data_IF_053743517753
#
_entry.id   IF_053743517753
#
_cell.length_a   1.000
_cell.length_b   1.000
_cell.length_c   1.000
_cell.angle_alpha   90.00
_cell.angle_beta   90.00
_cell.angle_gamma   90.00
#
_symmetry.space_group_name_H-M   'P 1'
#
loop_
_entity.id
_entity.type
_entity.pdbx_description
1 polymer ?
#
# COMPACT_ATOMS: atom_id res chain seq x y z
N UNK A 1 -27.17 5.93 35.62
CA UNK A 1 -27.37 6.61 34.62
C UNK A 1 -27.01 8.00 34.26
N UNK A 2 -27.39 8.67 34.96
CA UNK A 2 -27.17 10.27 35.34
C UNK A 2 -25.54 10.37 35.30
N UNK A 3 -25.29 9.84 35.91
CA UNK A 3 -23.25 9.91 36.20
C UNK A 3 -22.73 9.31 35.08
N UNK A 4 -23.50 8.58 34.57
CA UNK A 4 -22.54 7.92 33.20
C UNK A 4 -22.51 8.97 31.50
N UNK A 5 -23.55 9.49 31.36
CA UNK A 5 -23.52 10.67 31.07
C UNK A 5 -22.74 11.95 31.10
N UNK A 6 -22.82 12.44 32.53
CA UNK A 6 -21.88 13.06 32.86
C UNK A 6 -20.65 13.13 32.70
N UNK A 7 -20.34 12.09 33.12
CA UNK A 7 -18.61 11.73 32.74
C UNK A 7 -18.06 11.50 31.22
N UNK A 8 -19.25 11.17 30.21
CA UNK A 8 -18.93 11.42 29.25
C UNK A 8 -18.98 12.53 28.08
N UNK A 9 -19.77 13.60 28.68
CA UNK A 9 -19.93 14.51 28.16
C UNK A 9 -18.34 15.86 28.98
N UNK A 10 -17.93 15.36 30.49
CA UNK A 10 -16.22 15.69 30.48
C UNK A 10 -15.63 15.41 29.75
N UNK A 11 -15.57 14.38 29.33
CA UNK A 11 -14.03 13.64 28.41
C UNK A 11 -14.56 13.89 27.49
N UNK A 12 -15.48 14.27 27.05
CA UNK A 12 -15.70 15.40 25.39
C UNK A 12 -15.36 16.71 25.30
N UNK A 13 -15.62 17.51 26.91
CA UNK A 13 -14.94 19.14 26.70
C UNK A 13 -13.78 18.64 26.82
N UNK A 14 -12.74 17.98 27.86
CA UNK A 14 -11.60 17.95 27.94
C UNK A 14 -10.84 17.57 26.47
N UNK A 15 -11.41 16.58 25.59
CA UNK A 15 -11.06 16.72 24.35
C UNK A 15 -10.81 17.53 23.27
N UNK A 16 -12.15 18.45 23.87
CA UNK A 16 -12.41 19.74 22.54
C UNK A 16 -11.29 20.82 23.36
N UNK A 17 -11.16 21.06 24.62
CA UNK A 17 -9.89 22.31 25.06
C UNK A 17 -8.99 21.55 24.53
N UNK A 18 -8.32 20.47 24.71
CA UNK A 18 -7.20 19.62 24.14
C UNK A 18 -6.80 20.22 22.63
N UNK A 19 -7.54 19.60 21.83
CA UNK A 19 -7.83 20.72 20.71
C UNK A 19 -7.11 21.43 20.05
N UNK A 20 -8.29 22.61 21.38
CA UNK A 20 -8.34 24.22 20.82
C UNK A 20 -6.91 24.74 21.29
N UNK A 21 -6.24 23.78 22.43
CA UNK A 21 -4.91 24.29 22.94
C UNK A 21 -3.93 24.13 21.95
N UNK A 22 -4.02 22.56 21.44
CA UNK A 22 -3.37 22.22 20.14
C UNK A 22 -3.35 22.92 18.99
N UNK A 23 -4.02 23.40 18.53
CA UNK A 23 -4.34 24.19 17.11
C UNK A 23 -4.12 25.55 17.54
N UNK A 24 -4.36 26.24 18.54
CA UNK A 24 -3.08 27.68 19.51
C UNK A 24 -1.38 27.19 19.16
N UNK A 25 -1.11 26.43 20.20
CA UNK A 25 0.61 26.31 20.13
C UNK A 25 0.64 25.89 18.17
N UNK A 26 0.08 25.17 17.47
CA UNK A 26 0.31 24.71 15.99
C UNK A 26 0.25 26.41 15.66
N UNK A 27 -0.60 27.79 15.71
CA UNK A 27 -0.62 28.52 15.43
C UNK A 27 0.58 29.18 15.61
N UNK A 28 1.35 28.97 17.12
CA UNK A 28 2.29 29.92 17.53
C UNK A 28 3.45 29.43 17.17
N UNK A 29 3.70 28.32 16.47
CA UNK A 29 4.85 27.37 15.99
C UNK A 29 5.47 28.66 14.50
N UNK A 30 6.86 28.93 14.51
CA UNK A 30 7.72 29.10 13.38
C UNK A 30 6.96 28.77 12.26
N UNK A 31 6.64 29.82 11.06
CA UNK A 31 6.21 29.12 9.86
C UNK A 31 7.45 27.59 9.37
N UNK A 32 8.53 28.43 10.07
CA UNK A 32 9.37 27.44 8.91
C UNK A 32 9.83 26.01 9.83
N UNK A 33 9.62 26.08 10.43
CA UNK A 33 9.88 24.85 11.73
C UNK A 33 8.48 23.41 11.05
N UNK A 34 7.19 24.71 11.43
CA UNK A 34 5.93 23.47 10.85
C UNK A 34 6.26 23.36 8.98
N UNK A 35 7.00 23.73 8.30
CA UNK A 35 7.23 23.65 7.36
C UNK A 35 8.38 22.55 6.51
N UNK A 36 9.22 22.70 7.17
CA UNK A 36 10.27 21.45 7.48
C UNK A 36 9.78 19.88 8.26
N UNK A 37 9.29 20.05 8.94
CA UNK A 37 8.43 19.11 9.49
C UNK A 37 6.93 18.71 8.28
N UNK A 38 6.60 19.37 8.09
CA UNK A 38 5.72 18.71 7.27
C UNK A 38 6.57 18.12 5.61
N UNK A 39 7.65 18.78 5.09
CA UNK A 39 8.14 18.52 3.52
C UNK A 39 8.91 17.41 4.30
N UNK A 40 9.59 17.29 5.61
CA UNK A 40 10.13 15.56 6.09
C UNK A 40 8.92 14.07 6.01
N UNK A 41 8.06 14.74 6.35
CA UNK A 41 6.94 13.95 6.28
C UNK A 41 6.53 13.39 5.06
N UNK A 42 6.56 14.76 4.55
CA UNK A 42 6.18 14.07 2.53
C UNK A 42 6.75 13.44 2.09
N UNK A 43 7.90 13.76 2.55
CA UNK A 43 9.55 12.94 1.86
C UNK A 43 9.44 11.52 2.08
N UNK A 44 9.29 11.24 3.30
CA UNK A 44 9.16 9.90 3.84
C UNK A 44 8.02 9.39 3.17
N UNK A 45 6.46 9.96 3.58
CA UNK A 45 5.74 8.98 2.23
C UNK A 45 5.92 9.08 1.08
N UNK A 46 6.42 9.36 0.14
CA UNK A 46 6.98 9.66 -1.33
C UNK A 46 7.72 8.42 -1.41
N UNK A 47 8.64 8.21 -0.40
CA UNK A 47 9.25 7.05 -0.49
C UNK A 47 8.66 6.03 -0.52
N UNK A 48 7.61 5.50 0.58
CA UNK A 48 6.48 4.95 0.16
C UNK A 48 5.70 4.85 -0.62
N UNK A 49 5.25 6.01 -1.40
CA UNK A 49 4.59 5.90 -2.74
C UNK A 49 5.01 5.11 -3.74
N UNK A 50 6.84 5.10 -3.75
CA UNK A 50 7.19 4.36 -4.50
C UNK A 50 6.66 2.82 -5.03
N UNK A 51 6.49 2.14 -3.94
CA UNK A 51 6.47 0.88 -3.48
C UNK A 51 5.32 0.74 -4.31
N UNK A 52 3.79 1.63 -4.05
CA UNK A 52 2.77 1.98 -5.22
C UNK A 52 3.27 1.79 -6.35
N UNK A 53 3.73 2.79 -7.06
CA UNK A 53 4.51 2.54 -8.39
C UNK A 53 4.51 1.61 -8.54
N UNK A 54 5.40 0.48 -8.06
CA UNK A 54 5.29 -0.70 -8.39
C UNK A 54 4.13 -1.52 -8.34
N UNK A 55 3.17 -1.60 -7.24
CA UNK A 55 2.13 -1.74 -7.71
C UNK A 55 0.97 -1.56 -8.75
N UNK A 56 1.13 -0.70 -9.43
CA UNK A 56 0.56 0.03 -9.98
C UNK A 56 1.08 -0.68 -11.37
N UNK A 57 2.11 -1.07 -11.41
CA UNK A 57 3.04 -1.04 -12.76
C UNK A 57 2.78 -2.47 -12.71
N UNK A 58 2.57 -3.60 -11.82
CA UNK A 58 2.19 -4.80 -11.52
C UNK A 58 1.21 -5.06 -12.10
N UNK A 59 -0.06 -3.99 -11.50
CA UNK A 59 -1.25 -4.71 -12.24
C UNK A 59 -1.85 -4.16 -13.17
N UNK A 60 -1.03 -3.41 -14.45
CA UNK A 60 -1.28 -3.17 -15.37
C UNK A 60 -0.51 -3.54 -16.56
N UNK A 61 0.36 -4.43 -15.97
CA UNK A 61 1.56 -4.91 -16.97
C UNK A 61 1.03 -5.84 -18.02
N UNK A 62 -0.10 -6.78 -17.46
CA UNK A 62 -0.74 -8.48 -18.58
C UNK A 62 -1.41 -7.40 -19.68
N UNK A 63 -1.52 -6.27 -19.60
CA UNK A 63 -2.46 -4.67 -20.53
C UNK A 63 -2.04 -5.36 -21.88
N UNK A 64 -0.65 -4.27 -21.72
CA UNK A 64 0.46 -4.39 -22.61
C UNK A 64 1.30 -5.63 -23.27
N UNK A 65 1.19 -6.85 -22.41
CA UNK A 65 2.03 -7.57 -22.39
C UNK A 65 1.44 -8.64 -22.95
N UNK A 66 0.22 -8.92 -22.56
CA UNK A 66 -0.77 -9.90 -23.25
C UNK A 66 -0.34 -9.94 -24.82
N UNK A 67 -0.62 -8.86 -25.15
CA UNK A 67 -0.89 -7.95 -26.25
C UNK A 67 0.62 -8.32 -27.42
N UNK A 68 1.85 -7.64 -26.44
CA UNK A 68 2.73 -8.53 -26.91
C UNK A 68 3.02 -9.86 -27.11
N UNK A 69 3.04 -10.70 -26.33
CA UNK A 69 2.92 -11.86 -26.21
C UNK A 69 2.25 -12.67 -27.90
N UNK A 70 1.54 -12.16 -27.70
CA UNK A 70 0.56 -12.45 -29.37
C UNK A 70 1.05 -12.15 -30.43
N UNK A 71 1.76 -11.05 -30.13
CA UNK A 71 2.86 -10.59 -31.63
C UNK A 71 4.09 -11.34 -31.71
N UNK A 72 4.92 -11.72 -30.68
CA UNK A 72 6.19 -12.55 -30.36
C UNK A 72 5.90 -13.46 -29.52
N UNK A 73 5.63 -14.80 -29.77
CA UNK A 73 5.71 -15.93 -28.72
C UNK A 73 7.26 -16.00 -27.78
N UNK A 74 8.64 -15.68 -28.44
CA UNK A 74 9.65 -15.76 -28.24
C UNK A 74 10.01 -15.64 -27.33
N UNK A 75 10.84 -16.04 -26.08
CA UNK A 75 11.17 -15.80 -24.79
C UNK A 75 12.76 -15.62 -24.98
N UNK A 76 13.70 -15.26 -24.12
CA UNK A 76 14.58 -14.91 -23.91
C UNK A 76 15.48 -16.09 -23.63
N UNK A 77 15.38 -17.31 -23.62
CA UNK A 77 15.52 -18.46 -22.86
C UNK A 77 15.50 -19.30 -24.16
N UNK A 78 14.81 -19.06 -25.37
CA UNK A 78 14.61 -19.62 -26.93
C UNK A 78 13.50 -20.08 -26.73
N UNK A 79 12.72 -20.27 -25.89
CA UNK A 79 11.52 -21.16 -26.12
C UNK A 79 10.36 -19.99 -26.47
N UNK A 80 9.41 -20.74 -26.56
CA UNK A 80 8.02 -19.86 -27.51
C UNK A 80 6.68 -20.42 -25.97
N UNK A 81 5.87 -19.22 -26.04
CA UNK A 81 5.10 -18.88 -25.06
C UNK A 81 3.69 -18.76 -25.81
N UNK A 82 2.96 -19.58 -25.65
CA UNK A 82 1.64 -19.35 -26.26
C UNK A 82 0.35 -19.39 -25.13
N UNK A 83 -0.17 -18.26 -24.77
CA UNK A 83 -1.23 -18.21 -24.21
C UNK A 83 -2.75 -18.79 -24.43
N UNK A 84 -2.90 -19.69 -23.90
CA UNK A 84 -4.58 -20.51 -23.95
C UNK A 84 -5.72 -18.85 -23.23
N UNK A 85 -6.43 -18.65 -23.81
CA UNK A 85 -7.49 -18.26 -23.27
C UNK A 85 -8.07 -17.33 -21.74
N UNK A 86 -7.53 -18.85 -20.90
CA UNK A 86 -7.69 -19.07 -19.48
C UNK A 86 -6.42 -18.54 -19.18
N UNK A 87 -5.27 -18.91 -19.82
CA UNK A 87 -3.96 -18.40 -19.30
C UNK A 87 -3.41 -16.89 -19.18
N UNK A 88 -4.43 -16.01 -20.43
CA UNK A 88 -4.43 -14.69 -20.18
C UNK A 88 -5.07 -13.74 -19.57
N UNK A 89 -6.68 -14.56 -18.39
CA UNK A 89 -7.56 -14.29 -17.57
C UNK A 89 -6.68 -14.58 -16.44
N UNK A 90 -5.37 -15.86 -16.23
CA UNK A 90 -4.89 -15.97 -15.07
C UNK A 90 -3.21 -15.17 -14.74
N UNK A 91 -2.90 -14.50 -15.83
CA UNK A 91 -1.89 -13.80 -15.51
C UNK A 91 -2.44 -12.25 -14.63
N UNK A 92 -3.40 -11.91 -15.02
CA UNK A 92 -4.51 -10.58 -13.58
C UNK A 92 -4.74 -11.27 -12.81
N UNK A 93 -5.51 -12.64 -12.79
CA UNK A 93 -6.29 -12.95 -11.30
C UNK A 93 -5.85 -13.54 -10.33
N UNK A 94 -4.13 -14.57 -11.19
CA UNK A 94 -3.37 -14.95 -9.86
C UNK A 94 -2.71 -13.75 -9.13
N UNK A 95 -2.52 -12.58 -9.50
CA UNK A 95 -2.01 -11.65 -8.76
C UNK A 95 -2.65 -11.28 -7.46
N UNK A 96 -4.22 -10.99 -7.80
CA UNK A 96 -5.05 -10.71 -6.44
C UNK A 96 -5.16 -12.11 -5.65
N UNK A 97 -5.25 -13.37 -6.15
CA UNK A 97 -5.25 -14.54 -5.26
C UNK A 97 -4.24 -14.63 -4.48
N UNK A 98 -2.75 -13.97 -4.99
CA UNK A 98 -1.78 -13.90 -4.37
C UNK A 98 -1.99 -12.79 -3.01
N UNK A 99 -2.37 -11.98 -3.64
CA UNK A 99 -2.89 -10.72 -2.37
C UNK A 99 -3.77 -10.87 -1.64
N UNK A 100 -4.35 -11.89 -1.54
CA UNK A 100 -5.26 -12.52 -0.66
C UNK A 100 -4.35 -12.76 0.73
N UNK A 101 -3.67 -14.32 0.08
CA UNK A 101 -2.23 -14.68 1.05
C UNK A 101 -1.35 -13.89 1.34
N UNK A 102 -0.80 -12.81 0.75
CA UNK A 102 0.08 -11.82 0.61
C UNK A 102 -1.19 -10.94 2.27
N UNK A 103 -1.63 -10.36 2.04
CA UNK A 103 -2.65 -10.01 2.89
C UNK A 103 -2.26 -10.79 4.39
N UNK A 104 -2.65 -11.95 4.74
CA UNK A 104 -2.64 -12.44 5.46
C UNK A 104 -1.27 -12.96 6.40
N UNK A 105 -0.15 -13.31 4.87
CA UNK A 105 0.99 -13.32 5.61
C UNK A 105 1.44 -11.98 6.10
N UNK A 106 1.30 -10.71 5.35
CA UNK A 106 1.48 -9.43 5.91
C UNK A 106 1.14 -8.88 6.97
N UNK A 107 -0.53 -9.43 7.88
CA UNK A 107 -0.44 -8.88 9.10
C UNK A 107 0.64 -9.64 9.86
N UNK A 108 0.83 -10.92 10.02
CA UNK A 108 1.88 -11.65 10.52
C UNK A 108 3.13 -11.38 10.88
N UNK A 109 3.87 -10.51 9.46
CA UNK A 109 5.28 -10.31 9.45
C UNK A 109 5.34 -8.83 9.88
N UNK A 110 3.91 -8.01 9.54
CA UNK A 110 3.87 -6.60 10.08
C UNK A 110 4.06 -6.26 12.27
N UNK A 111 2.99 -7.65 12.42
CA UNK A 111 2.78 -7.76 13.98
C UNK A 111 4.19 -8.40 14.59
N UNK A 112 5.16 -9.19 13.70
CA UNK A 112 5.91 -9.65 14.66
C UNK A 112 7.33 -8.88 14.39
N UNK A 113 7.89 -8.32 13.04
CA UNK A 113 8.88 -7.90 12.73
C UNK A 113 8.68 -6.19 12.70
N UNK A 114 7.32 -5.68 12.52
CA UNK A 114 7.22 -4.43 12.60
C UNK A 114 7.03 -3.65 11.36
N UNK A 115 6.24 -2.45 10.88
CA UNK A 115 5.75 -1.81 9.63
C UNK A 115 7.49 -1.87 8.89
N UNK A 116 8.10 -0.93 9.52
CA UNK A 116 9.30 -1.00 9.06
C UNK A 116 10.45 -1.64 8.03
N UNK A 117 10.18 -2.54 9.04
CA UNK A 117 11.59 -4.32 8.54
C UNK A 117 10.26 -4.86 7.59
N UNK A 118 9.55 -5.07 7.58
CA UNK A 118 8.12 -5.18 6.64
C UNK A 118 8.74 -4.79 4.95
N UNK A 119 8.49 -3.64 5.14
CA UNK A 119 8.12 -2.52 3.98
C UNK A 119 9.91 -2.75 3.65
N UNK A 120 10.70 -2.89 4.10
CA UNK A 120 11.81 -3.03 3.37
C UNK A 120 12.21 -4.43 2.79
N UNK A 121 11.74 -5.33 3.58
CA UNK A 121 11.58 -6.88 3.53
C UNK A 121 10.59 -7.17 1.75
N UNK A 122 9.49 -6.59 2.15
CA UNK A 122 8.53 -6.59 0.76
C UNK A 122 9.89 -6.01 -0.50
N UNK A 123 10.62 -5.37 -0.69
CA UNK A 123 11.50 -4.99 -1.81
C UNK A 123 11.69 -6.70 -2.86
N UNK A 124 12.35 -7.20 -1.86
CA UNK A 124 12.69 -8.39 -2.49
C UNK A 124 11.97 -9.27 -2.91
N UNK A 125 10.77 -9.80 -2.56
CA UNK A 125 9.18 -10.37 -3.14
C UNK A 125 8.82 -9.60 -4.91
N UNK A 126 8.90 -8.25 -4.71
CA UNK A 126 8.37 -7.68 -5.81
C UNK A 126 9.59 -7.65 -6.88
N UNK A 127 10.66 -7.66 -6.48
CA UNK A 127 12.15 -7.50 -7.60
C UNK A 127 12.22 -8.97 -8.30
N UNK A 128 11.80 -10.23 -7.25
CA UNK A 128 12.07 -12.03 -8.04
C UNK A 128 10.60 -12.07 -8.71
N UNK A 129 9.88 -11.63 -8.63
CA UNK A 129 8.65 -11.29 -9.47
C UNK A 129 8.31 -11.04 -10.91
N UNK A 130 9.47 -10.29 -10.77
CA UNK A 130 9.30 -9.51 -12.07
C UNK A 130 10.48 -10.08 -12.18
N UNK A 131 11.64 -10.74 -12.01
CA UNK A 131 12.65 -11.16 -12.77
C UNK A 131 12.24 -12.48 -12.86
N UNK A 132 11.24 -13.31 -12.64
CA UNK A 132 11.01 -14.73 -12.60
C UNK A 132 9.79 -14.37 -14.03
N UNK A 133 9.03 -13.58 -13.96
CA UNK A 133 8.11 -13.54 -15.10
C UNK A 133 8.69 -12.44 -16.13
N UNK A 134 9.92 -11.72 -16.54
CA UNK A 134 10.78 -11.77 -17.16
C UNK A 134 11.84 -12.78 -17.77
N UNK A 135 12.39 -13.86 -16.86
CA UNK A 135 13.10 -14.97 -17.44
C UNK A 135 12.08 -16.25 -17.72
N UNK A 136 10.73 -15.90 -17.65
CA UNK A 136 9.79 -17.12 -18.10
C UNK A 136 9.93 -17.89 -19.37
N UNK A 137 9.93 -19.36 -19.44
CA UNK A 137 10.25 -19.97 -20.11
C UNK A 137 9.20 -20.71 -20.65
N UNK A 138 8.74 -20.69 -19.76
CA UNK A 138 6.57 -21.77 -20.11
C UNK A 138 5.53 -20.70 -19.23
N UNK A 139 4.42 -20.55 -19.85
CA UNK A 139 3.28 -20.49 -18.79
C UNK A 139 3.25 -20.39 -17.90
N UNK A 140 4.02 -21.40 -16.98
CA UNK A 140 3.14 -21.48 -15.47
C UNK A 140 4.62 -21.09 -14.56
N UNK A 141 5.89 -20.63 -15.36
CA UNK A 141 6.71 -19.78 -14.57
C UNK A 141 5.92 -18.04 -14.86
N UNK A 142 5.79 -17.86 -15.67
CA UNK A 142 5.21 -16.64 -15.48
C UNK A 142 4.18 -16.12 -14.94
N UNK A 143 2.94 -17.35 -14.66
CA UNK A 143 1.70 -17.60 -13.41
C UNK A 143 2.44 -17.33 -12.40
N UNK A 144 3.89 -18.22 -11.70
CA UNK A 144 4.69 -18.51 -10.42
C UNK A 144 4.73 -17.05 -9.95
N UNK A 145 5.32 -16.21 -11.33
CA UNK A 145 6.11 -14.76 -11.19
C UNK A 145 4.99 -13.95 -10.75
N UNK A 146 3.74 -13.73 -11.15
CA UNK A 146 2.37 -13.34 -10.87
C UNK A 146 1.76 -12.94 -9.40
N UNK A 147 1.44 -14.77 -9.08
CA UNK A 147 1.12 -14.97 -7.38
C UNK A 147 2.45 -14.01 -6.31
N UNK A 148 3.46 -14.61 -6.88
CA UNK A 148 4.79 -14.23 -5.91
C UNK A 148 4.54 -12.43 -5.88
N UNK A 149 3.96 -11.74 -7.11
CA UNK A 149 3.98 -10.47 -7.28
C UNK A 149 2.73 -9.67 -6.58
N UNK A 150 1.87 -10.68 -6.10
CA UNK A 150 0.54 -10.65 -5.79
C UNK A 150 0.26 -10.38 -4.16
N UNK A 151 1.71 -11.62 -3.58
CA UNK A 151 1.76 -12.07 -2.43
C UNK A 151 2.44 -10.18 -1.64
N UNK A 152 3.45 -9.91 -2.69
CA UNK A 152 4.09 -8.85 -2.10
C UNK A 152 2.96 -7.88 -2.38
N UNK A 153 2.17 -7.44 -2.90
CA UNK A 153 0.80 -6.52 -3.14
C UNK A 153 0.42 -6.31 -2.07
N UNK A 154 -0.10 -7.80 -1.61
CA UNK A 154 -1.26 -8.21 -0.56
C UNK A 154 -0.26 -7.78 1.04
N UNK A 155 0.74 -7.78 1.19
CA UNK A 155 1.98 -7.48 2.16
C UNK A 155 2.11 -5.85 2.20
N UNK A 156 2.54 -5.19 1.20
CA UNK A 156 2.64 -4.30 1.28
C UNK A 156 1.23 -3.25 1.45
N UNK A 157 -0.13 -3.54 1.08
CA UNK A 157 -1.47 -2.50 1.09
C UNK A 157 -1.80 -2.90 2.95
N UNK A 158 -1.46 -4.02 3.99
CA UNK A 158 -1.20 -3.84 4.72
C UNK A 158 0.04 -3.19 5.80
N UNK A 159 1.13 -3.14 5.46
CA UNK A 159 2.41 -2.70 6.35
C UNK A 159 2.49 -0.60 5.63
N UNK A 160 1.89 -0.81 4.53
CA UNK A 160 1.90 0.34 3.48
C UNK A 160 1.21 1.56 3.90
N UNK A 161 0.23 1.33 3.97
CA UNK A 161 -1.08 2.24 4.76
C UNK A 161 -0.99 2.32 6.52
N UNK A 162 -0.66 1.40 7.20
CA UNK A 162 -0.75 1.36 8.10
C UNK A 162 0.54 1.98 8.85
N UNK A 163 2.28 2.12 7.97
CA UNK A 163 2.76 2.78 8.21
C UNK A 163 2.88 4.43 7.55
N UNK A 164 1.53 5.00 6.43
CA UNK A 164 1.60 6.06 6.21
C UNK A 164 0.93 6.66 7.35
N UNK A 165 -0.15 6.09 8.15
CA UNK A 165 -1.31 6.72 9.40
C UNK A 165 -0.44 6.96 10.34
N UNK A 166 0.47 6.24 10.60
CA UNK A 166 1.13 6.33 11.89
C UNK A 166 2.61 7.48 12.07
N UNK A 167 2.71 7.99 10.15
CA UNK A 167 4.07 8.77 9.80
C UNK A 167 3.11 10.40 9.94
N UNK A 168 2.15 10.23 9.50
CA UNK A 168 0.87 10.98 8.89
C UNK A 168 0.49 12.06 10.46
N UNK A 169 0.61 13.36 10.58
CA UNK A 169 -0.11 14.11 10.91
C UNK A 169 -1.69 13.78 10.60
N UNK A 170 -2.18 14.56 12.37
CA UNK A 170 -3.96 14.24 11.88
C UNK A 170 -4.54 15.37 10.91
N UNK A 171 -3.80 16.50 10.54
CA UNK A 171 -4.07 17.69 10.17
C UNK A 171 -4.11 16.89 8.14
N UNK A 172 -2.88 15.96 8.07
CA UNK A 172 -2.28 16.11 6.93
C UNK A 172 -3.04 14.81 6.47
N UNK A 173 -3.36 14.33 7.05
CA UNK A 173 -3.44 12.55 7.19
C UNK A 173 -4.46 12.25 6.02
N UNK A 174 -5.42 12.62 5.93
CA UNK A 174 -6.17 12.46 4.51
C UNK A 174 -5.34 12.94 3.32
N UNK A 175 -4.49 13.87 3.44
CA UNK A 175 -3.87 13.95 1.94
C UNK A 175 -2.39 13.05 1.82
N UNK A 176 -2.21 12.75 2.74
CA UNK A 176 -0.96 11.61 2.91
C UNK A 176 -1.53 10.10 2.32
N UNK A 177 -2.88 9.40 3.21
CA UNK A 177 -3.84 8.66 2.91
C UNK A 177 -4.05 8.82 0.98
N UNK A 178 -4.15 9.62 0.36
CA UNK A 178 -4.31 9.90 -1.24
C UNK A 178 -2.62 9.52 -2.23
N UNK A 179 -1.77 9.98 -1.40
CA UNK A 179 -0.08 9.91 -2.14
C UNK A 179 -0.10 8.70 -2.54
N UNK A 180 -0.61 7.52 -1.88
CA UNK A 180 -0.62 5.28 -2.43
C UNK A 180 -1.30 5.51 -4.00
N UNK A 181 -2.66 6.19 -3.78
CA UNK A 181 -3.64 5.90 -4.68
C UNK A 181 -2.67 6.67 -5.97
N UNK A 182 -2.51 8.23 -6.06
CA UNK A 182 -1.75 8.76 -6.84
C UNK A 182 -0.51 7.26 -7.55
N UNK A 183 0.57 6.79 -6.46
CA UNK A 183 1.49 6.15 -7.27
C UNK A 183 0.90 5.27 -7.80
N UNK A 184 -0.12 4.30 -7.45
CA UNK A 184 -1.12 3.44 -8.20
C UNK A 184 -0.70 4.01 -9.37
N UNK A 185 -1.55 5.06 -10.16
CA UNK A 185 -1.82 5.63 -11.37
C UNK A 185 -0.87 6.18 -12.04
N UNK A 186 0.32 6.25 -11.37
CA UNK A 186 1.43 6.55 -12.17
C UNK A 186 2.32 5.85 -11.88
N UNK A 187 2.31 4.22 -11.93
CA UNK A 187 2.91 2.87 -12.21
C UNK A 187 2.11 2.36 -13.13
N UNK A 188 0.45 3.04 -13.63
CA UNK A 188 -0.28 2.21 -14.62
C UNK A 188 0.31 3.26 -15.85
N UNK A 189 0.30 4.20 -15.59
CA UNK A 189 0.73 5.15 -16.67
C UNK A 189 2.27 4.73 -17.44
N UNK A 190 2.80 4.35 -16.37
CA UNK A 190 4.57 4.01 -16.62
C UNK A 190 4.13 2.75 -17.69
N UNK A 191 3.69 1.92 -16.88
CA UNK A 191 4.06 0.47 -17.54
C UNK A 191 2.99 0.69 -18.97
N UNK A 192 1.71 1.58 -19.18
CA UNK A 192 1.42 1.52 -20.59
C UNK A 192 1.93 2.00 -21.32
N UNK A 193 2.83 3.34 -21.19
CA UNK A 193 3.78 4.25 -21.83
C UNK A 193 4.62 3.51 -22.60
N UNK A 194 5.38 2.54 -21.52
CA UNK A 194 6.27 1.90 -22.01
C UNK A 194 6.11 0.37 -22.96
N UNK A 195 4.66 -0.20 -22.40
CA UNK A 195 4.58 -1.38 -22.83
C UNK A 195 3.87 -1.09 -24.37
N UNK A 196 4.00 -0.55 -24.81
CA UNK A 196 3.34 0.01 -26.54
C UNK A 196 5.00 0.07 -27.33
N UNK A 197 6.16 -0.09 -26.37
CA UNK A 197 7.69 0.26 -27.51
C UNK A 197 8.55 -1.26 -27.37
N UNK A 198 8.25 -2.05 -25.84
CA UNK A 198 9.05 -2.48 -25.53
C UNK A 198 7.87 -4.30 -25.57
N UNK A 199 9.01 -5.16 -25.74
CA UNK A 199 8.92 -6.74 -25.75
C UNK A 199 7.99 -6.99 -24.09
N UNK A 200 7.34 -8.14 -24.26
CA UNK A 200 6.85 -8.01 -23.22
C UNK A 200 8.11 -8.61 -21.86
N UNK A 201 9.03 -9.00 -22.60
CA UNK A 201 10.18 -9.55 -21.72
C UNK A 201 10.71 -8.17 -20.52
N UNK A 202 11.23 -7.45 -21.51
CA UNK A 202 11.80 -6.39 -21.32
C UNK A 202 11.33 -5.71 -20.53
N UNK A 203 9.87 -5.28 -21.07
CA UNK A 203 8.51 -4.48 -20.03
C UNK A 203 8.75 -5.04 -18.38
N UNK A 204 9.03 -6.30 -18.38
CA UNK A 204 9.11 -7.07 -16.82
C UNK A 204 10.36 -6.46 -16.31
N UNK A 205 11.60 -6.32 -16.88
CA UNK A 205 12.72 -6.00 -15.84
C UNK A 205 12.89 -4.08 -16.40
N UNK A 206 11.89 -3.56 -16.92
CA UNK A 206 11.80 -1.65 -17.02
C UNK A 206 10.67 -2.03 -15.58
N UNK A 207 9.59 -2.73 -15.46
CA UNK A 207 8.99 -2.92 -14.67
C UNK A 207 9.35 -2.98 -13.01
N UNK A 208 10.41 -3.92 -13.33
CA UNK A 208 11.23 -3.93 -11.60
C UNK A 208 11.92 -2.49 -10.99
N UNK A 209 12.22 -1.43 -12.19
CA UNK A 209 13.14 -0.06 -12.02
C UNK A 209 12.43 0.84 -10.80
N UNK A 210 10.66 0.80 -10.02
CA UNK A 210 10.43 1.77 -9.32
C UNK A 210 10.59 0.43 -8.09
N UNK A 211 10.28 -0.72 -8.02
CA UNK A 211 10.76 -1.53 -7.19
C UNK A 211 11.97 -1.78 -6.46
N UNK A 212 13.36 -1.92 -7.41
CA UNK A 212 14.55 -1.75 -6.93
C UNK A 212 14.64 -0.52 -6.29
N UNK A 213 14.15 1.05 -6.91
CA UNK A 213 13.95 2.27 -6.25
C UNK A 213 13.84 2.35 -4.64
N UNK A 214 12.63 1.94 -4.67
CA UNK A 214 11.67 1.59 -3.29
C UNK A 214 12.79 1.10 -2.17
N UNK A 215 13.05 -0.55 -2.55
CA UNK A 215 13.91 -1.21 -1.85
C UNK A 215 15.22 -0.55 -1.50
N UNK A 216 16.08 0.13 -2.05
CA UNK A 216 16.93 1.12 -2.20
C UNK A 216 16.77 1.98 -0.99
N UNK A 217 15.43 3.21 -1.60
CA UNK A 217 15.06 4.32 -0.93
C UNK A 217 14.50 4.19 0.66
N UNK A 218 14.00 2.83 0.78
CA UNK A 218 12.91 2.20 2.32
C UNK A 218 14.31 1.83 3.77
N UNK A 219 15.95 1.95 3.13
CA UNK A 219 16.62 1.72 4.39
C UNK A 219 16.40 3.67 4.89
N UNK A 220 16.05 4.28 4.17
CA UNK A 220 16.13 5.71 4.59
C UNK A 220 14.47 6.19 5.67
N UNK A 221 13.90 5.02 5.80
CA UNK A 221 13.10 5.10 6.53
C UNK A 221 12.59 5.15 7.98
N UNK A 222 12.28 6.06 8.90
CA UNK A 222 11.96 6.09 10.40
C UNK A 222 11.52 4.66 10.66
N UNK A 223 12.25 3.80 12.08
CA UNK A 223 10.93 3.31 12.92
C UNK A 223 9.65 3.72 12.82
N UNK A 224 9.13 2.55 13.24
CA UNK A 224 7.32 3.15 13.48
C UNK A 224 7.14 3.29 14.87
N UNK A 225 6.07 4.21 15.01
CA UNK A 225 6.20 4.82 16.97
C UNK A 225 5.35 3.76 17.70
N UNK A 226 4.79 2.77 16.73
CA UNK A 226 3.70 1.93 16.97
C UNK A 226 4.76 0.23 17.43
N UNK A 227 5.82 -0.02 16.58
CA UNK A 227 7.06 -0.53 17.20
C UNK A 227 7.93 -0.41 17.99
N UNK A 228 7.76 0.95 18.42
CA UNK A 228 9.37 1.41 19.43
C UNK A 228 8.19 1.09 20.56
N UNK A 229 7.26 1.38 20.69
CA UNK A 229 6.40 1.17 21.71
C UNK A 229 6.27 -0.70 22.34
N UNK A 230 6.05 -1.56 21.31
CA UNK A 230 5.89 -2.56 21.74
C UNK A 230 6.56 -3.65 21.48
N UNK A 231 8.17 -2.88 21.50
CA UNK A 231 9.28 -3.22 21.77
C UNK A 231 9.54 -2.87 23.27
N UNK A 232 8.91 -1.88 23.95
CA UNK A 232 9.22 -1.11 25.55
C UNK A 232 9.96 0.06 25.54
N UNK A 233 10.41 0.35 24.38
CA UNK A 233 11.03 1.43 23.66
C UNK A 233 10.62 2.84 24.72
N UNK A 234 9.84 2.99 25.25
CA UNK A 234 8.86 4.56 25.17
C UNK A 234 9.71 5.43 25.25
N UNK A 235 10.85 5.57 25.31
CA UNK A 235 11.69 7.39 25.23
C UNK A 235 12.24 7.69 24.25
N UNK A 236 12.33 6.38 22.61
CA UNK A 236 12.41 6.78 22.13
C UNK A 236 11.08 6.99 20.95
N UNK A 237 10.38 6.10 21.17
CA UNK A 237 8.63 6.59 20.83
C UNK A 237 8.59 7.76 20.99
N UNK A 238 8.57 8.22 22.31
CA UNK A 238 8.17 10.20 22.42
C UNK A 238 8.88 10.75 21.46
N UNK A 239 10.04 10.18 21.82
CA UNK A 239 11.38 11.92 20.70
C UNK A 239 10.86 11.80 19.15
N UNK A 240 10.47 10.45 18.90
CA UNK A 240 10.01 10.30 17.25
C UNK A 240 8.81 10.73 17.34
N UNK A 241 7.40 10.91 17.79
CA UNK A 241 6.64 11.14 17.27
C UNK A 241 6.67 12.70 17.77
N UNK A 242 7.44 12.93 19.08
CA UNK A 242 7.94 15.02 18.79
C UNK A 242 8.08 14.93 17.77
N UNK A 243 9.23 14.43 17.41
CA UNK A 243 10.08 14.91 15.92
C UNK A 243 8.90 15.38 14.58
N UNK A 244 7.86 14.21 14.60
CA UNK A 244 6.92 13.75 13.54
C UNK A 244 5.74 15.10 13.81
N UNK A 245 5.01 15.12 14.97
CA UNK A 245 3.85 16.05 15.39
C UNK A 245 4.16 17.23 15.54
N UNK A 246 4.95 17.33 16.40
CA UNK A 246 5.89 18.56 17.06
C UNK A 246 5.10 18.75 18.54
N UNK A 247 5.56 19.85 18.99
CA UNK A 247 5.12 19.88 20.74
C UNK A 247 3.65 20.43 20.79
N UNK A 248 3.23 20.68 20.00
CA UNK A 248 1.57 20.71 20.22
C UNK A 248 0.52 19.94 20.33
N UNK A 249 1.24 18.42 20.11
CA UNK A 249 0.21 17.93 20.46
C UNK A 249 0.90 17.00 21.81
N UNK A 250 0.02 16.50 22.90
CA UNK A 250 -0.33 15.37 23.74
C UNK A 250 0.39 14.04 23.44
N UNK A 251 1.58 13.95 23.10
CA UNK A 251 2.24 12.72 22.77
C UNK A 251 2.22 11.33 23.79
N UNK A 252 2.56 11.97 24.66
CA UNK A 252 2.12 11.21 26.06
C UNK A 252 1.06 10.13 25.98
N UNK A 253 -0.29 10.62 25.70
CA UNK A 253 -1.79 10.61 25.82
C UNK A 253 -1.57 9.94 24.46
N UNK A 254 -0.90 9.69 23.03
CA UNK A 254 -1.14 9.25 21.87
C UNK A 254 -0.35 8.08 22.38
N UNK A 255 0.99 7.85 23.11
CA UNK A 255 2.06 6.80 22.95
C UNK A 255 1.28 5.94 24.62
N UNK A 256 0.45 6.13 25.38
CA UNK A 256 -0.19 5.65 26.35
C UNK A 256 -1.50 5.08 25.98
N UNK A 257 -2.03 5.48 25.06
CA UNK A 257 -3.39 5.10 23.94
C UNK A 257 -2.51 3.46 23.20
N UNK A 258 -1.32 4.27 22.42
CA UNK A 258 -0.54 2.58 22.15
C UNK A 258 -0.50 1.91 22.89
N UNK A 259 -0.02 2.13 24.03
CA UNK A 259 0.54 1.15 24.90
C UNK A 259 -0.88 0.38 25.34
N UNK A 260 -2.11 1.02 25.83
CA UNK A 260 -3.47 0.32 26.34
C UNK A 260 -4.20 -0.43 24.63
N UNK A 261 -3.97 -0.10 23.54
CA UNK A 261 -4.46 -1.08 22.41
C UNK A 261 -3.39 -2.83 22.37
N UNK A 262 -1.88 -2.44 22.76
CA UNK A 262 -1.44 -3.42 22.44
C UNK A 262 -1.63 -4.45 23.62
N UNK A 263 -2.06 -3.85 25.26
CA UNK A 263 -2.39 -4.78 25.99
C UNK A 263 -3.24 -5.32 26.03
N UNK A 264 -4.51 -4.57 25.48
CA UNK A 264 -6.20 -4.82 25.08
C UNK A 264 -5.81 -6.12 23.70
N UNK A 265 -4.77 -6.05 23.31
CA UNK A 265 -4.81 -6.56 22.08
C UNK A 265 -4.83 -8.38 21.99
N UNK A 266 -5.84 -8.93 23.16
CA UNK A 266 -5.55 -10.21 23.33
C UNK A 266 -7.30 -10.93 23.02
N UNK A 267 -8.16 -9.88 22.60
CA UNK A 267 -8.93 -10.03 21.63
C UNK A 267 -8.41 -10.43 20.05
N UNK A 268 -8.43 -11.84 20.09
CA UNK A 268 -7.87 -12.27 18.52
C UNK A 268 -8.89 -12.51 17.70
N UNK A 269 -9.38 -13.53 16.74
CA UNK A 269 -10.41 -13.89 16.49
C UNK A 269 -11.17 -13.93 16.73
N UNK A 270 -11.81 -13.53 18.22
CA UNK A 270 -13.17 -13.79 18.91
C UNK A 270 -13.39 -12.03 19.02
N UNK A 271 -12.53 -11.15 18.96
CA UNK A 271 -12.60 -9.65 19.01
C UNK A 271 -13.73 -8.95 17.42
N UNK A 272 -13.08 -9.85 16.65
CA UNK A 272 -14.17 -9.57 14.94
C UNK A 272 -15.04 -9.84 15.55
N UNK A 273 -15.68 -11.23 16.34
CA UNK A 273 -17.19 -11.19 16.12
C UNK A 273 -17.77 -10.54 17.07
N UNK A 274 -17.24 -9.62 17.83
CA UNK A 274 -17.72 -8.30 18.90
C UNK A 274 -19.18 -7.53 17.89
N UNK A 275 -19.89 -7.46 18.26
CA UNK A 275 -21.25 -6.61 17.34
C UNK A 275 -21.05 -5.52 17.00
N UNK A 276 -20.18 -4.41 17.37
CA UNK A 276 -20.10 -3.87 17.02
C UNK A 276 -18.81 -3.57 16.35
N UNK A 277 -17.95 -3.89 16.30
CA UNK A 277 -16.83 -4.61 14.97
C UNK A 277 -17.17 -5.22 13.85
N UNK A 278 -18.18 -6.37 14.24
CA UNK A 278 -18.67 -6.71 12.86
C UNK A 278 -19.98 -5.76 12.31
N UNK A 279 -20.13 -4.66 12.90
CA UNK A 279 -21.41 -3.57 12.72
C UNK A 279 -19.99 -2.56 11.40
N UNK A 280 -18.95 -2.61 11.89
CA UNK A 280 -17.69 -1.46 11.33
C UNK A 280 -17.12 -2.55 10.19
N UNK A 281 -16.86 -3.54 10.63
CA UNK A 281 -16.70 -4.55 8.97
C UNK A 281 -17.60 -4.26 8.04
N UNK A 282 -19.12 -4.92 8.34
CA UNK A 282 -19.82 -5.03 7.45
C UNK A 282 -19.90 -3.50 6.14
N UNK A 283 -20.28 -2.61 7.08
CA UNK A 283 -19.80 -1.22 6.12
C UNK A 283 -18.37 -1.21 5.23
N UNK A 284 -17.57 -1.49 5.60
CA UNK A 284 -16.40 -1.49 5.17
C UNK A 284 -16.55 -2.05 3.97
N UNK A 285 -16.96 -3.82 3.86
CA UNK A 285 -16.68 -5.20 3.38
C UNK A 285 -17.74 -4.60 1.99
N UNK A 286 -18.84 -4.26 2.33
CA UNK A 286 -20.02 -3.69 1.68
C UNK A 286 -19.39 -2.49 0.70
N UNK A 287 -18.92 -2.14 1.64
CA UNK A 287 -18.76 -0.23 0.55
C UNK A 287 -17.30 -1.20 -0.52
N UNK A 288 -16.25 -1.69 0.17
CA UNK A 288 -15.16 -2.12 -1.07
C UNK A 288 -16.11 -3.49 -2.27
N UNK A 289 -16.80 -3.96 -1.89
CA UNK A 289 -17.81 -4.44 -2.14
C UNK A 289 -18.37 -3.90 -3.62
N UNK A 290 -19.46 -3.16 -3.58
CA UNK A 290 -20.09 -1.91 -4.39
C UNK A 290 -18.97 -1.25 -5.05
N UNK A 291 -17.73 -0.56 -4.78
CA UNK A 291 -16.87 -0.37 -5.21
C UNK A 291 -15.87 -1.03 -6.36
N UNK A 292 -15.78 -2.24 -6.19
CA UNK A 292 -15.09 -3.37 -7.13
C UNK A 292 -16.32 -3.45 -8.09
N UNK A 293 -17.81 -3.74 -8.41
CA UNK A 293 -18.75 -4.04 -8.95
C UNK A 293 -18.97 -3.23 -9.97
N UNK A 294 -18.42 -1.77 -9.82
CA UNK A 294 -18.54 -0.49 -10.66
C UNK A 294 -17.82 -0.75 -11.87
N UNK A 295 -16.87 -1.95 -12.23
CA UNK A 295 -16.81 -2.10 -13.35
C UNK A 295 -14.94 -1.58 -13.60
N UNK A 296 -14.51 -1.14 -12.68
CA UNK A 296 -13.23 -0.35 -13.22
C UNK A 296 -12.30 -1.16 -13.20
N UNK A 297 -11.90 -2.32 -12.96
CA UNK A 297 -10.96 -3.42 -12.89
C UNK A 297 -10.96 -3.85 -14.05
N UNK A 298 -12.48 -3.87 -14.70
CA UNK A 298 -12.60 -4.60 -16.43
C UNK A 298 -11.84 -3.42 -16.98
N UNK A 299 -12.44 -2.34 -17.47
CA UNK A 299 -11.98 -1.51 -17.62
C UNK A 299 -10.19 -1.58 -17.86
N UNK A 300 -9.54 -1.33 -16.78
CA UNK A 300 -8.03 -1.07 -16.93
C UNK A 300 -7.52 -2.41 -17.35
N UNK A 301 -7.79 -3.72 -17.25
CA UNK A 301 -7.31 -4.39 -18.06
C UNK A 301 -7.43 -4.89 -19.72
N UNK A 302 -8.49 -4.60 -19.89
CA UNK A 302 -9.55 -5.30 -21.33
C UNK A 302 -8.83 -4.04 -22.07
N UNK A 303 -8.88 -2.74 -21.46
CA UNK A 303 -8.96 -1.93 -22.29
C UNK A 303 -8.86 -1.90 -23.71
N UNK A 304 -7.05 -2.27 -24.03
CA UNK A 304 -7.19 -2.47 -25.25
C UNK A 304 -7.98 -3.17 -26.03
N UNK A 305 -8.17 -4.41 -25.73
CA UNK A 305 -9.28 -5.20 -26.17
C UNK A 305 -10.58 -4.42 -26.71
N UNK A 306 -11.10 -3.81 -25.59
CA UNK A 306 -12.28 -3.19 -26.09
C UNK A 306 -12.32 -2.18 -27.06
N UNK A 307 -10.95 -1.71 -27.19
CA UNK A 307 -10.64 -0.37 -27.53
C UNK A 307 -10.69 -0.65 -29.85
N UNK A 308 -9.47 -1.99 -29.55
CA UNK A 308 -9.64 -2.86 -30.91
C UNK A 308 -10.84 -3.37 -31.26
N UNK A 309 -11.93 -3.88 -30.43
CA UNK A 309 -13.48 -4.44 -30.66
C UNK A 309 -13.97 -3.49 -30.87
N UNK A 310 -14.07 -2.49 -30.54
CA UNK A 310 -14.64 -1.00 -31.36
C UNK A 310 -14.75 -0.56 -32.76
N UNK A 311 -13.25 -0.67 -33.02
CA UNK A 311 -13.18 -0.44 -34.30
C UNK A 311 -12.19 0.68 -34.34
N UNK A 312 -11.39 0.67 -33.26
CA UNK A 312 -10.27 2.01 -33.15
C UNK A 312 -9.22 1.96 -33.80
N UNK A 313 -9.31 0.80 -34.84
CA UNK A 313 -7.85 0.70 -35.34
C UNK A 313 -8.04 0.52 -37.33
N UNK A 314 -8.57 1.79 -37.37
CA UNK A 314 -7.79 2.24 -38.75
C UNK A 314 -7.70 3.23 -38.58
N UNK A 315 -6.41 3.67 -38.77
CA UNK A 315 -5.71 4.81 -38.96
C UNK A 315 -3.58 4.86 -38.65
N UNK A 316 -3.07 4.31 -38.81
CA UNK A 316 -1.39 4.40 -39.31
C UNK A 316 -1.02 3.17 -40.14
#
# INVERSE_FOLDING_TARGET
>A
MINMTCELHEAQELQELQQKVAEKDEQDEPRAERRLRLVKQVSKVLIVTLAYVALGASITWPSPAVSSIEKDNSTLVGTEIVLTAAEKDMTGSLMYLGSLFGAWIGGWVVSKIGRRLSLQLLGLPFITGWIISGLASNTAVLLIGRLIHGISSGCLTIAGYAYIVELSDTNIRGMMATLPTLGIVLGNLYTVAIGYTLPWHYLCFVGAIPAVVFAAASFILPKSPSYLVIQGRRQEALSLLKNLRGNHVNIEAEVTQLEHMNSSSSSGWKGLLNKETLRRITVVVTTFFLSQMCGNFVMMIYTARIMQNTGSTHGS
#
